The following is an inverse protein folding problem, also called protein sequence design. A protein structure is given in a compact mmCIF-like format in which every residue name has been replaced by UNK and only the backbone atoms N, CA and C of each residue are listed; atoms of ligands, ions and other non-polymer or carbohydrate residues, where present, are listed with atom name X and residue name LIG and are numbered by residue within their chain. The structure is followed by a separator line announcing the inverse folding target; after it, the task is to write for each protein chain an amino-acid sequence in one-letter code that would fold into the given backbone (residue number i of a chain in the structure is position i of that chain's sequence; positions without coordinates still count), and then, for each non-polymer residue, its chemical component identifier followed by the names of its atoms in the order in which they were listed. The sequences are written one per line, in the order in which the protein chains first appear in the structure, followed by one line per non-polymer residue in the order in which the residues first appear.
data_IF_842459303380
#
_entry.id   IF_842459303380
#
_cell.length_a   1.000
_cell.length_b   1.000
_cell.length_c   1.000
_cell.angle_alpha   90.00
_cell.angle_beta   90.00
_cell.angle_gamma   90.00
#
_symmetry.space_group_name_H-M   'P 1'
#
loop_
_entity.id
_entity.type
_entity.pdbx_description
1 polymer ?
#
# COMPACT_ATOMS: atom_id res chain seq x y z
N UNK A 1 -9.60 32.91 -15.04
CA UNK A 1 -8.73 33.03 -14.35
C UNK A 1 -8.94 31.04 -14.54
N UNK A 2 -8.04 30.54 -15.41
CA UNK A 2 -8.26 28.90 -15.96
C UNK A 2 -7.43 28.40 -14.30
N UNK A 3 -8.29 27.52 -14.31
CA UNK A 3 -8.38 26.63 -12.99
C UNK A 3 -6.94 25.48 -12.91
N UNK A 4 -6.07 26.14 -12.84
CA UNK A 4 -4.73 25.36 -13.02
C UNK A 4 -4.60 24.54 -12.47
N UNK A 5 -4.97 24.93 -10.88
CA UNK A 5 -4.76 23.95 -9.35
C UNK A 5 -6.06 22.46 -9.68
N UNK A 6 -6.89 22.37 -10.42
CA UNK A 6 -7.91 21.69 -10.42
C UNK A 6 -6.97 20.16 -11.81
N UNK A 7 -6.56 21.10 -12.64
CA UNK A 7 -6.50 20.04 -13.91
C UNK A 7 -5.22 19.68 -13.41
N UNK A 8 -3.99 20.07 -12.61
CA UNK A 8 -2.82 19.16 -11.77
C UNK A 8 -2.85 17.84 -10.67
N UNK A 9 -4.36 18.38 -10.54
CA UNK A 9 -4.60 17.22 -9.49
C UNK A 9 -5.49 16.32 -10.13
N UNK A 10 -6.19 16.35 -11.49
CA UNK A 10 -6.99 15.39 -12.09
C UNK A 10 -5.71 14.38 -13.22
N UNK A 11 -4.85 15.15 -13.18
CA UNK A 11 -3.24 14.42 -13.72
C UNK A 11 -2.90 13.49 -13.19
N UNK A 12 -2.58 13.88 -11.84
CA UNK A 12 -1.35 13.23 -10.71
C UNK A 12 -2.49 11.96 -10.09
N UNK A 13 -4.39 12.14 -9.44
CA UNK A 13 -4.80 11.24 -9.75
C UNK A 13 -4.94 10.42 -10.69
N UNK A 14 -4.97 10.30 -11.93
CA UNK A 14 -4.99 9.91 -12.87
C UNK A 14 -3.82 9.20 -13.50
N UNK A 15 -2.65 9.37 -13.11
CA UNK A 15 -1.19 8.96 -13.34
C UNK A 15 -0.93 7.77 -12.10
N UNK A 16 -1.55 8.30 -10.62
CA UNK A 16 -1.38 7.46 -9.82
C UNK A 16 -1.87 6.02 -10.22
N UNK A 17 -3.57 6.42 -10.73
CA UNK A 17 -4.55 5.23 -10.51
C UNK A 17 -3.98 4.47 -11.82
N UNK A 18 -3.26 5.07 -12.97
CA UNK A 18 -2.54 3.87 -14.26
C UNK A 18 -1.17 2.84 -13.79
N UNK A 19 -0.48 3.86 -12.75
CA UNK A 19 0.85 2.81 -12.47
C UNK A 19 0.11 1.76 -11.42
N UNK A 20 -0.74 2.13 -10.83
CA UNK A 20 -1.32 1.01 -9.74
C UNK A 20 -1.87 0.24 -10.69
N UNK A 21 -3.30 0.11 -11.50
CA UNK A 21 -3.36 -0.77 -12.58
C UNK A 21 -2.44 -1.35 -13.59
N UNK A 22 -1.15 -0.55 -13.89
CA UNK A 22 -0.10 -1.74 -14.51
C UNK A 22 0.78 -2.58 -13.55
N UNK A 23 0.92 -1.82 -12.51
CA UNK A 23 1.42 -2.78 -11.31
C UNK A 23 0.33 -4.04 -11.08
N UNK A 24 -0.85 -3.83 -10.95
CA UNK A 24 -1.72 -4.85 -10.96
C UNK A 24 -1.95 -6.18 -11.83
N UNK A 25 -1.41 -5.46 -13.03
CA UNK A 25 -1.49 -6.58 -14.36
C UNK A 25 -0.15 -7.22 -14.09
N UNK A 26 0.67 -6.91 -13.37
CA UNK A 26 2.13 -7.25 -13.43
C UNK A 26 1.90 -8.54 -12.21
N UNK A 27 1.29 -7.99 -11.16
CA UNK A 27 0.98 -9.15 -10.24
C UNK A 27 -0.17 -10.35 -10.83
N UNK A 28 -0.94 -10.06 -12.02
CA UNK A 28 -1.80 -10.52 -12.10
C UNK A 28 -1.08 -12.00 -13.13
N UNK A 29 -0.36 -11.46 -13.96
CA UNK A 29 0.53 -12.37 -14.96
C UNK A 29 1.32 -13.16 -14.08
N UNK A 30 1.63 -12.68 -13.23
CA UNK A 30 3.49 -12.93 -12.87
C UNK A 30 3.25 -13.82 -11.52
N UNK A 31 2.37 -13.46 -10.79
CA UNK A 31 2.09 -13.92 -9.30
C UNK A 31 0.87 -14.55 -9.25
N UNK A 32 -0.51 -14.40 -9.28
CA UNK A 32 -1.56 -14.43 -9.36
C UNK A 32 -1.49 -16.10 -10.40
N UNK A 33 -1.66 -15.56 -11.63
CA UNK A 33 -1.63 -16.76 -12.64
C UNK A 33 -1.21 -17.80 -11.85
N UNK A 34 0.38 -17.77 -11.76
CA UNK A 34 1.37 -18.44 -11.50
C UNK A 34 0.69 -19.34 -10.41
N UNK A 35 0.47 -18.82 -9.29
CA UNK A 35 0.00 -19.69 -7.84
C UNK A 35 -1.17 -20.28 -8.61
N UNK A 36 -2.28 -20.01 -9.55
CA UNK A 36 -3.12 -20.75 -9.92
C UNK A 36 -2.84 -21.76 -10.76
N UNK A 37 -1.87 -21.61 -11.67
CA UNK A 37 -1.19 -22.90 -12.06
C UNK A 37 -0.54 -23.58 -11.46
N UNK A 38 0.32 -23.41 -10.73
CA UNK A 38 0.98 -24.32 -9.79
C UNK A 38 0.54 -24.75 -8.57
N UNK A 39 -0.90 -24.29 -8.18
CA UNK A 39 -1.48 -25.20 -7.20
C UNK A 39 -3.17 -25.58 -8.25
N UNK A 40 -3.04 -25.45 -9.30
CA UNK A 40 -4.17 -26.18 -9.79
C UNK A 40 -4.29 -27.69 -9.73
N UNK A 41 -5.39 -28.32 -9.31
CA UNK A 41 -7.03 -27.35 -9.76
C UNK A 41 -7.52 -26.43 -8.37
N UNK A 42 -6.89 -26.38 -7.10
CA UNK A 42 -7.61 -26.62 -6.11
C UNK A 42 -7.00 -24.47 -6.06
N UNK A 43 -6.91 -23.44 -6.83
CA UNK A 43 -6.57 -22.40 -6.37
C UNK A 43 -7.34 -22.08 -8.25
N UNK A 44 -7.97 -20.94 -7.63
CA UNK A 44 -8.30 -19.55 -9.00
C UNK A 44 -8.55 -18.55 -8.05
N UNK A 45 -8.39 -17.25 -8.62
CA UNK A 45 -8.31 -16.04 -8.75
C UNK A 45 -8.90 -15.29 -9.77
N UNK A 46 -9.38 -13.89 -9.15
CA UNK A 46 -10.41 -12.95 -9.81
C UNK A 46 -10.04 -11.73 -9.36
N UNK A 47 -9.39 -10.76 -10.06
CA UNK A 47 -9.22 -8.95 -9.91
C UNK A 47 -10.88 -8.26 -9.84
N UNK A 48 -11.04 -8.03 -8.80
CA UNK A 48 -12.50 -6.60 -8.76
C UNK A 48 -11.85 -5.56 -9.56
N UNK A 49 -13.01 -5.45 -9.85
CA UNK A 49 -12.99 -4.18 -11.05
C UNK A 49 -14.54 -3.18 -10.76
N UNK A 50 -15.10 -3.77 -9.93
CA UNK A 50 -16.21 -2.73 -9.77
C UNK A 50 -15.90 -1.93 -8.27
N UNK A 51 -15.95 -0.53 -8.55
CA UNK A 51 -15.41 0.36 -7.57
C UNK A 51 -15.69 0.56 -6.11
N UNK A 52 -17.51 0.06 -6.14
CA UNK A 52 -17.51 -0.04 -4.73
C UNK A 52 -17.30 -1.08 -3.81
N UNK A 53 -17.01 -2.33 -4.57
CA UNK A 53 -16.45 -3.54 -3.52
C UNK A 53 -14.69 -2.96 -3.91
N UNK A 54 -14.18 -2.33 -4.74
CA UNK A 54 -12.55 -1.87 -4.37
C UNK A 54 -13.13 -0.78 -2.73
N UNK A 55 -13.52 -0.05 -2.91
CA UNK A 55 -13.83 0.82 -1.89
C UNK A 55 -13.88 0.07 -0.51
N UNK A 56 -14.81 -1.28 -0.48
CA UNK A 56 -14.84 -1.99 0.41
C UNK A 56 -13.02 -2.84 0.69
N UNK A 57 -12.25 -2.67 0.55
CA UNK A 57 -10.79 -3.35 0.26
C UNK A 57 -10.90 -4.55 -0.55
N UNK A 58 -11.24 -4.40 -1.75
CA UNK A 58 -10.95 -6.02 -2.38
C UNK A 58 -10.48 -5.36 -3.54
N UNK A 59 -9.57 -5.99 -4.04
CA UNK A 59 -8.44 -6.05 -5.30
C UNK A 59 -9.04 -7.32 -6.00
N UNK A 60 -8.23 -8.49 -4.99
CA UNK A 60 -8.06 -9.68 -5.71
C UNK A 60 -9.18 -10.59 -4.30
N UNK A 61 -9.27 -11.60 -5.34
CA UNK A 61 -10.15 -12.83 -4.91
C UNK A 61 -9.44 -14.02 -4.88
N UNK A 62 -9.14 -14.57 -4.32
CA UNK A 62 -8.46 -16.42 -4.74
C UNK A 62 -9.75 -16.85 -3.71
N UNK A 63 -10.06 -17.91 -4.60
CA UNK A 63 -10.82 -19.07 -4.09
C UNK A 63 -10.64 -20.27 -4.18
N UNK A 64 -10.25 -21.08 -3.03
CA UNK A 64 -10.13 -22.62 -2.85
C UNK A 64 -11.18 -23.46 -3.41
N UNK A 65 -10.63 -24.73 -3.16
CA UNK A 65 -11.23 -26.03 -3.88
C UNK A 65 -12.72 -26.32 -3.00
N UNK A 66 -12.45 -26.01 -1.89
CA UNK A 66 -13.89 -25.59 -1.11
C UNK A 66 -14.61 -24.52 -0.83
N UNK A 67 -14.67 -23.53 -2.03
CA UNK A 67 -15.18 -22.81 -2.11
C UNK A 67 -15.19 -21.83 -1.66
N UNK A 68 -14.16 -22.07 -0.06
CA UNK A 68 -13.68 -20.11 0.57
C UNK A 68 -12.95 -19.02 -0.64
N UNK A 69 -13.52 -17.75 -0.16
CA UNK A 69 -13.22 -16.60 -0.63
C UNK A 69 -12.17 -16.14 -0.09
N UNK A 70 -10.88 -15.57 -0.05
CA UNK A 70 -9.48 -15.32 0.68
C UNK A 70 -9.80 -13.80 -0.17
N UNK A 71 -9.95 -12.61 0.71
CA UNK A 71 -10.46 -11.24 0.12
C UNK A 71 -9.01 -10.78 0.44
N UNK A 72 -8.40 -9.94 -0.63
CA UNK A 72 -7.11 -9.33 -0.53
C UNK A 72 -7.04 -7.44 -1.26
N UNK A 73 -6.77 -7.30 -0.32
CA UNK A 73 -6.59 -5.39 -0.71
C UNK A 73 -4.78 -5.30 -0.73
N UNK A 74 -4.94 -5.05 -2.03
CA UNK A 74 -3.30 -4.95 -2.84
C UNK A 74 -2.89 -3.15 -2.02
N UNK A 75 -1.42 -3.12 -1.62
CA UNK A 75 -1.06 -2.01 -1.34
C UNK A 75 0.40 -1.65 -1.46
N UNK A 76 0.62 -0.61 -2.35
CA UNK A 76 2.36 -0.94 -3.11
C UNK A 76 2.87 0.56 -2.61
N UNK A 77 4.03 0.48 -2.35
CA UNK A 77 4.76 1.79 -1.72
C UNK A 77 5.36 2.42 -3.39
N UNK A 78 4.68 2.49 -4.05
CA UNK A 78 4.40 2.60 -5.53
C UNK A 78 5.50 4.10 -6.21
N UNK A 79 5.37 5.07 -4.93
CA UNK A 79 5.88 6.35 -5.18
C UNK A 79 7.76 6.18 -4.59
N UNK A 80 7.77 5.20 -3.85
CA UNK A 80 9.48 4.82 -3.59
C UNK A 80 9.44 3.42 -4.13
N UNK A 81 9.53 3.37 -5.92
CA UNK A 81 9.82 2.69 -6.28
C UNK A 81 11.60 2.17 -6.56
N UNK A 82 12.13 1.32 -6.41
CA UNK A 82 13.41 1.58 -6.77
C UNK A 82 14.25 2.38 -5.39
N UNK A 83 13.30 2.86 -4.11
CA UNK A 83 14.25 3.01 -3.29
C UNK A 83 14.35 2.36 -2.31
N UNK A 84 14.30 1.06 -2.26
CA UNK A 84 14.75 -0.11 -1.54
C UNK A 84 13.95 0.36 0.22
N UNK A 85 12.78 0.86 -0.02
CA UNK A 85 12.06 1.00 1.41
C UNK A 85 12.18 0.25 2.07
N UNK A 86 12.33 0.37 3.48
CA UNK A 86 12.56 -0.70 4.79
C UNK A 86 11.02 -0.63 5.24
N UNK A 87 10.26 -0.14 5.27
CA UNK A 87 8.96 0.62 5.80
C UNK A 87 7.66 0.01 4.88
N UNK A 88 6.41 -0.02 5.60
CA UNK A 88 5.36 0.48 5.06
C UNK A 88 4.30 1.46 5.84
N UNK A 89 3.60 1.99 5.48
CA UNK A 89 2.73 3.09 5.63
C UNK A 89 1.50 2.64 5.72
N UNK A 90 0.82 2.97 6.89
CA UNK A 90 -0.92 2.48 7.23
C UNK A 90 -1.60 3.37 7.78
N UNK A 91 -2.74 3.85 6.98
CA UNK A 91 -3.26 5.03 7.04
C UNK A 91 -4.60 4.79 8.06
N UNK A 92 -4.29 6.02 9.03
CA UNK A 92 -5.13 5.70 10.33
C UNK A 92 -5.93 7.27 10.54
N UNK A 93 -5.90 8.16 9.58
CA UNK A 93 -6.98 9.07 9.10
C UNK A 93 -6.76 9.77 8.34
N UNK A 94 -7.67 10.44 7.40
CA UNK A 94 -7.02 11.72 6.62
C UNK A 94 -8.41 12.71 6.46
N UNK A 95 -8.36 13.67 5.78
CA UNK A 95 -9.62 14.88 5.23
C UNK A 95 -9.72 14.64 4.07
N UNK A 96 -10.95 14.44 3.89
CA UNK A 96 -11.89 14.65 2.48
C UNK A 96 -13.15 15.44 3.15
N UNK A 97 -13.23 16.07 1.99
CA UNK A 97 -14.28 17.40 1.76
C UNK A 97 -14.63 18.06 3.26
N UNK A 98 -13.39 18.26 3.83
CA UNK A 98 -13.50 19.10 5.16
C UNK A 98 -13.56 18.17 6.35
N UNK A 99 -13.61 16.99 6.30
CA UNK A 99 -14.09 16.03 7.28
C UNK A 99 -12.93 15.21 7.52
N UNK A 100 -12.48 14.83 8.70
CA UNK A 100 -11.28 13.58 9.47
C UNK A 100 -12.75 12.05 8.76
N UNK A 101 -12.31 11.13 7.96
CA UNK A 101 -12.42 9.97 7.76
C UNK A 101 -11.27 9.16 8.22
N UNK A 102 -11.72 7.82 8.64
CA UNK A 102 -11.07 6.79 9.14
C UNK A 102 -10.26 6.48 7.82
N UNK A 103 -8.89 5.87 8.49
CA UNK A 103 -8.31 5.19 7.07
C UNK A 103 -7.73 3.69 6.90
N UNK A 104 -7.67 2.99 5.93
CA UNK A 104 -7.97 2.19 5.72
C UNK A 104 -7.13 1.08 6.99
N UNK A 105 -6.17 1.23 7.67
CA UNK A 105 -5.91 -0.03 8.56
C UNK A 105 -7.01 0.01 9.81
N UNK A 106 -7.82 1.61 9.65
CA UNK A 106 -8.78 1.03 11.09
C UNK A 106 -10.02 1.86 10.63
N UNK A 107 -10.39 1.58 9.68
CA UNK A 107 -11.68 1.57 9.02
C UNK A 107 -12.77 0.04 9.13
N UNK A 108 -13.96 0.03 10.03
CA UNK A 108 -14.62 -0.24 9.45
C UNK A 108 -15.49 -0.41 8.41
N UNK A 109 -16.24 -2.12 8.50
CA UNK A 109 -16.73 -2.64 7.20
C UNK A 109 -16.18 -3.10 5.96
N UNK A 110 -14.93 -3.07 6.17
CA UNK A 110 -13.89 -3.28 5.07
C UNK A 110 -13.95 -4.92 4.95
N UNK A 111 -13.83 -5.41 3.71
CA UNK A 111 -14.13 -6.79 3.55
C UNK A 111 -12.46 -7.80 3.59
N UNK A 112 -11.50 -6.61 3.73
CA UNK A 112 -10.06 -7.00 3.49
C UNK A 112 -9.60 -8.05 4.75
N UNK A 113 -9.04 -9.35 3.94
CA UNK A 113 -8.84 -10.52 5.22
C UNK A 113 -7.21 -10.42 5.28
N UNK A 114 -6.60 -10.09 3.95
CA UNK A 114 -5.06 -9.80 3.41
C UNK A 114 -5.18 -8.25 3.00
N UNK A 115 -3.58 -8.15 3.39
CA UNK A 115 -2.67 -7.28 2.64
C UNK A 115 -2.31 -7.53 1.96
N UNK A 116 -1.99 -7.25 0.85
CA UNK A 116 -0.35 -7.59 -0.47
C UNK A 116 0.28 -6.40 -0.55
N UNK A 117 1.40 -6.54 0.77
CA UNK A 117 2.09 -5.22 0.50
C UNK A 117 3.30 -4.83 -0.44
N UNK A 118 3.43 -4.45 -1.20
CA UNK A 118 4.18 -4.53 -2.55
C UNK A 118 5.05 -3.51 -2.76
N UNK A 119 6.04 -3.68 -2.74
CA UNK A 119 7.42 -2.52 -2.86
C UNK A 119 8.18 -3.00 -4.25
N UNK A 120 7.49 -2.63 -5.08
CA UNK A 120 8.11 -2.46 -6.59
C UNK A 120 9.48 -2.31 -7.06
N UNK A 121 10.81 -3.12 -7.52
CA UNK A 121 11.24 -2.15 -8.42
C UNK A 121 10.71 -2.20 -10.02
N UNK A 122 11.75 -1.19 -10.56
CA UNK A 122 11.39 -0.90 -12.37
C UNK A 122 12.45 -0.49 -12.86
N UNK A 123 12.79 -1.36 -14.24
CA UNK A 123 13.86 -0.43 -15.07
C UNK A 123 13.88 1.20 -15.14
N UNK A 124 15.28 1.24 -15.20
CA UNK A 124 15.57 2.41 -15.24
C UNK A 124 16.20 2.81 -16.91
N UNK A 125 15.91 4.05 -17.73
CA UNK A 125 15.93 4.27 -18.57
C UNK A 125 17.22 5.26 -18.80
N UNK A 126 17.81 5.64 -19.70
CA UNK A 126 18.62 6.60 -20.43
C UNK A 126 18.28 7.99 -20.45
N UNK A 127 18.45 9.13 -19.97
CA UNK A 127 17.42 9.95 -19.75
C UNK A 127 18.45 11.40 -21.24
N UNK A 128 17.96 11.09 -22.36
CA UNK A 128 18.05 11.89 -23.59
C UNK A 128 19.39 12.60 -23.66
N UNK A 129 18.75 13.35 -22.56
CA UNK A 129 19.88 15.17 -22.61
C UNK A 129 20.88 14.81 -22.11
N UNK A 130 21.20 13.93 -21.07
CA UNK A 130 21.87 13.98 -20.00
C UNK A 130 22.76 12.87 -20.18
N UNK A 131 22.66 11.37 -21.00
CA UNK A 131 22.69 10.37 -20.81
C UNK A 131 22.49 9.41 -19.73
N UNK A 132 22.38 10.28 -18.65
CA UNK A 132 22.59 9.48 -17.29
C UNK A 132 20.80 8.11 -16.81
N UNK A 133 21.13 7.27 -15.84
CA UNK A 133 19.94 6.32 -16.18
C UNK A 133 19.00 7.05 -14.92
N UNK A 134 17.80 7.67 -15.12
CA UNK A 134 16.88 7.60 -14.62
C UNK A 134 15.61 7.09 -14.40
N UNK A 135 15.15 6.62 -13.09
CA UNK A 135 13.94 6.50 -13.11
C UNK A 135 12.81 6.29 -14.25
N UNK A 136 12.00 5.24 -14.52
CA UNK A 136 10.72 6.28 -15.58
C UNK A 136 9.96 6.82 -14.84
N UNK A 137 9.09 7.36 -15.81
CA UNK A 137 7.92 8.37 -15.00
C UNK A 137 6.59 7.39 -14.31
N UNK A 138 6.32 7.32 -13.40
CA UNK A 138 5.05 6.69 -12.92
C UNK A 138 3.61 6.68 -14.07
N UNK A 139 3.53 8.15 -14.62
CA UNK A 139 2.72 8.11 -15.70
C UNK A 139 3.13 7.55 -16.47
N UNK A 140 4.35 6.57 -17.19
CA UNK A 140 4.73 6.48 -18.58
C UNK A 140 4.90 4.70 -18.08
N UNK A 141 5.14 4.05 -16.81
CA UNK A 141 5.30 3.16 -16.55
C UNK A 141 4.20 1.99 -16.69
N UNK A 142 4.83 0.50 -17.44
CA UNK A 142 3.55 -0.14 -18.10
C UNK A 142 4.52 -1.55 -16.98
N UNK A 143 3.36 -2.11 -17.23
CA UNK A 143 3.14 -4.02 -16.57
C UNK A 143 4.90 -4.31 -16.66
N UNK A 144 5.64 -3.81 -18.09
CA UNK A 144 6.61 -4.71 -18.59
C UNK A 144 7.83 -3.99 -17.69
N UNK A 145 7.86 -2.48 -17.21
CA UNK A 145 8.87 -2.09 -16.76
C UNK A 145 9.08 -2.52 -15.46
N UNK A 146 8.30 -2.78 -14.58
CA UNK A 146 8.52 -3.92 -13.45
C UNK A 146 9.59 -5.07 -13.28
N UNK A 147 10.84 -4.82 -12.54
CA UNK A 147 11.56 -6.17 -12.29
C UNK A 147 11.13 -7.05 -11.47
N UNK A 148 11.85 -6.58 -10.09
CA UNK A 148 11.44 -7.53 -8.95
C UNK A 148 10.57 -6.52 -7.88
N UNK A 149 9.60 -7.47 -7.65
CA UNK A 149 8.44 -6.74 -6.76
C UNK A 149 8.88 -7.75 -5.88
N UNK A 150 8.78 -7.01 -4.38
CA UNK A 150 9.14 -7.58 -3.02
C UNK A 150 7.27 -7.39 -2.62
N UNK A 151 6.84 -9.13 -2.29
CA UNK A 151 5.50 -8.35 -2.01
C UNK A 151 5.38 -10.03 -0.41
N UNK A 152 4.82 -8.84 0.41
CA UNK A 152 4.10 -9.31 1.80
C UNK A 152 2.47 -9.86 1.40
N UNK A 153 2.09 -11.11 2.20
CA UNK A 153 0.67 -11.42 2.38
C UNK A 153 0.70 -11.76 4.08
N UNK A 154 -0.19 -10.42 4.36
CA UNK A 154 -0.54 -9.94 5.58
C UNK A 154 -1.69 -10.07 6.36
N UNK A 155 -1.84 -11.04 7.03
CA UNK A 155 -2.90 -11.01 7.44
C UNK A 155 -3.89 -10.00 8.49
N UNK A 156 -4.62 -9.09 8.26
CA UNK A 156 -5.24 -7.79 8.73
C UNK A 156 -5.34 -8.46 10.17
N UNK A 157 -6.18 -9.74 10.88
CA UNK A 157 -6.67 -9.35 12.07
C UNK A 157 -5.51 -10.02 12.67
N UNK A 158 -4.69 -10.12 11.93
CA UNK A 158 -2.59 -10.88 12.76
C UNK A 158 -2.37 -9.32 12.87
N UNK A 159 -2.02 -8.49 12.21
CA UNK A 159 -1.77 -7.24 12.55
C UNK A 159 -2.44 -6.51 13.76
N UNK A 160 -3.46 -6.23 13.25
CA UNK A 160 -4.73 -5.50 14.45
C UNK A 160 -4.18 -6.42 15.86
N UNK A 161 -4.50 -8.02 15.84
CA UNK A 161 -3.99 -8.04 17.28
C UNK A 161 -2.69 -7.83 17.90
N UNK A 162 -1.75 -8.25 17.00
CA UNK A 162 -0.25 -8.30 17.38
C UNK A 162 -0.49 -5.77 17.79
N UNK A 163 -0.59 -5.32 17.33
CA UNK A 163 -0.62 -4.01 17.14
C UNK A 163 -1.51 -3.69 18.99
N UNK A 164 -2.75 -4.65 19.05
CA UNK A 164 -3.31 -4.58 20.02
C UNK A 164 -2.46 -4.94 21.90
N UNK A 165 -1.63 -6.30 21.08
CA UNK A 165 -0.68 -7.34 22.74
C UNK A 165 0.37 -6.12 22.45
N UNK A 166 0.80 -4.60 21.81
CA UNK A 166 1.69 -3.63 22.58
C UNK A 166 1.10 -2.87 22.60
N UNK A 167 0.01 -2.65 23.40
CA UNK A 167 -1.43 -1.50 23.84
C UNK A 167 -1.58 -0.57 23.03
N UNK A 168 -1.29 -0.65 21.14
CA UNK A 168 -1.94 0.00 19.97
C UNK A 168 -3.49 -0.49 19.56
N UNK A 169 -4.17 -0.45 20.52
CA UNK A 169 -5.68 -0.69 20.21
C UNK A 169 -6.37 0.36 18.95
N UNK A 170 -7.30 -0.08 18.29
CA UNK A 170 -7.22 0.98 17.45
C UNK A 170 -8.40 2.52 18.30
N UNK A 171 -8.78 2.18 19.47
CA UNK A 171 -9.12 3.60 20.13
C UNK A 171 -7.63 4.44 20.40
N UNK A 172 -6.79 3.39 20.92
CA UNK A 172 -5.45 4.23 21.20
C UNK A 172 -4.79 4.80 20.24
N UNK A 173 -4.30 4.22 19.24
CA UNK A 173 -4.16 5.05 17.43
C UNK A 173 -5.04 5.82 17.23
N UNK A 174 -6.30 5.87 17.25
CA UNK A 174 -7.14 6.99 17.05
C UNK A 174 -7.23 8.33 17.78
N UNK A 175 -6.90 8.25 19.09
CA UNK A 175 -6.20 9.30 19.88
C UNK A 175 -5.48 9.80 19.63
N UNK A 176 -4.12 9.03 19.41
CA UNK A 176 -2.66 9.43 19.45
C UNK A 176 -3.10 10.10 17.75
N UNK A 177 -3.70 9.51 17.18
CA UNK A 177 -3.50 10.64 15.35
C UNK A 177 -4.92 12.09 15.52
N UNK A 178 -5.61 11.65 16.70
CA UNK A 178 -6.45 12.68 16.70
C UNK A 178 -5.59 13.89 17.90
N UNK A 179 -4.89 13.55 18.59
CA UNK A 179 -3.85 14.40 18.87
C UNK A 179 -2.82 15.40 18.61
N UNK A 180 -1.94 13.80 17.21
CA UNK A 180 -1.15 14.75 16.71
C UNK A 180 -1.84 15.61 15.32
N UNK A 181 -2.53 15.42 14.93
CA UNK A 181 -3.54 16.54 14.02
C UNK A 181 -3.30 17.94 14.76
N UNK A 182 -4.34 17.94 16.01
CA UNK A 182 -4.47 18.83 17.06
C UNK A 182 -3.33 19.75 17.33
N UNK A 183 -2.20 19.35 17.55
CA UNK A 183 -0.97 19.57 17.90
C UNK A 183 -0.07 20.56 16.82
N UNK A 184 -0.41 20.27 15.30
CA UNK A 184 0.28 20.78 14.39
C UNK A 184 -1.11 21.62 13.14
N UNK A 185 -2.12 21.92 14.15
CA UNK A 185 -3.17 22.74 13.21
C UNK A 185 -2.35 24.42 13.46
N UNK A 186 -1.87 25.02 14.22
CA UNK A 186 -1.18 26.41 14.04
C UNK A 186 0.35 25.87 14.00
N UNK A 187 1.03 24.97 13.75
CA UNK A 187 2.55 24.33 13.46
C UNK A 187 3.20 24.92 11.90
N UNK A 188 4.03 25.94 11.93
CA UNK A 188 4.91 26.10 10.62
C UNK A 188 5.61 25.08 10.12
N UNK A 189 5.47 23.55 10.82
CA UNK A 189 6.29 22.03 10.38
C UNK A 189 5.25 21.91 9.52
N UNK A 190 5.44 21.46 8.25
CA UNK A 190 4.87 20.46 7.26
C UNK A 190 5.01 19.25 7.59
N UNK A 191 5.72 18.98 8.67
CA UNK A 191 5.55 17.14 8.82
C UNK A 191 5.53 17.25 10.15
N UNK A 192 4.98 15.98 11.01
CA UNK A 192 5.24 15.39 12.19
C UNK A 192 5.22 14.21 12.21
N UNK A 193 6.70 13.85 13.64
CA UNK A 193 6.48 12.35 13.74
C UNK A 193 6.18 12.27 14.87
N UNK A 194 5.86 11.30 15.86
CA UNK A 194 5.50 10.83 17.45
C UNK A 194 5.93 9.04 16.79
N UNK A 195 6.98 9.01 18.14
CA UNK A 195 7.68 8.06 17.97
C UNK A 195 7.11 7.21 19.60
N UNK A 196 6.64 6.27 19.28
CA UNK A 196 5.38 5.44 20.30
C UNK A 196 6.76 4.27 21.22
N UNK A 197 6.96 4.82 22.73
CA UNK A 197 7.92 4.98 23.55
C UNK A 197 7.91 3.33 23.31
N UNK A 198 9.31 2.62 23.25
CA UNK A 198 10.00 1.08 23.50
C UNK A 198 8.95 0.82 22.35
N UNK A 199 8.61 1.12 21.51
CA UNK A 199 8.57 0.65 20.23
C UNK A 199 9.17 0.96 18.95
N UNK A 200 10.20 0.67 18.99
CA UNK A 200 11.22 1.41 18.08
C UNK A 200 11.12 0.69 16.03
N UNK A 201 10.54 -0.31 15.96
CA UNK A 201 10.27 -0.21 14.65
C UNK A 201 8.79 -0.02 13.91
N UNK A 202 8.01 1.05 14.95
CA UNK A 202 7.04 1.97 14.46
C UNK A 202 6.71 3.08 14.64
N UNK A 203 5.95 3.99 14.72
CA UNK A 203 6.18 5.28 14.68
C UNK A 203 4.74 5.81 13.77
N UNK A 204 4.21 7.06 14.21
CA UNK A 204 3.10 7.69 13.49
C UNK A 204 3.61 9.03 12.83
N UNK A 205 3.17 9.07 11.55
CA UNK A 205 3.59 10.47 10.46
C UNK A 205 2.46 11.12 10.27
N UNK A 206 2.64 12.57 10.45
CA UNK A 206 1.70 13.55 9.58
C UNK A 206 2.17 14.39 8.55
N UNK A 207 1.61 14.83 7.37
CA UNK A 207 1.95 15.27 6.42
C UNK A 207 0.84 16.79 6.04
N UNK A 208 1.61 17.74 6.58
CA UNK A 208 0.64 18.80 6.30
C UNK A 208 0.44 19.60 4.62
N UNK A 209 1.45 18.72 3.60
CA UNK A 209 1.98 18.88 2.46
C UNK A 209 0.80 18.23 1.31
N UNK A 210 0.02 17.52 1.93
CA UNK A 210 -1.32 16.72 0.84
C UNK A 210 -2.51 17.46 1.21
N UNK A 211 -2.79 17.28 0.49
CA UNK A 211 -4.49 18.06 0.77
C UNK A 211 -5.35 17.07 1.60
N UNK A 212 -5.22 15.94 1.93
CA UNK A 212 -5.91 15.19 2.43
C UNK A 212 -5.26 14.78 4.03
N UNK A 213 -4.04 15.39 4.08
CA UNK A 213 -3.31 15.50 5.49
C UNK A 213 -3.43 14.63 6.25
N UNK A 214 -2.51 12.70 5.18
CA UNK A 214 -3.23 11.37 6.22
C UNK A 214 -2.31 11.64 7.28
N UNK A 215 -2.72 10.47 8.34
CA UNK A 215 -1.96 10.31 9.46
C UNK A 215 -1.31 8.89 9.36
N UNK A 216 -0.52 8.37 9.50
CA UNK A 216 -0.25 7.16 8.91
C UNK A 216 0.62 6.38 10.18
N UNK A 217 0.28 5.59 10.58
CA UNK A 217 0.97 4.34 11.34
C UNK A 217 2.28 3.99 10.59
N UNK A 218 3.52 4.06 10.34
CA UNK A 218 4.69 3.66 9.68
C UNK A 218 4.70 2.38 10.54
N UNK A 219 5.43 1.13 10.01
CA UNK A 219 6.13 -0.25 10.55
C UNK A 219 7.46 -0.35 9.87
N UNK A 220 8.14 -0.73 9.91
CA UNK A 220 9.31 -1.52 9.90
C UNK A 220 8.93 -2.79 8.84
N UNK A 221 9.51 -2.63 7.55
CA UNK A 221 9.55 -4.15 6.91
C UNK A 221 10.04 -5.51 7.23
N UNK A 222 10.61 -5.42 7.94
CA UNK A 222 11.52 -6.50 9.21
C UNK A 222 10.19 -7.27 9.84
N UNK A 223 9.72 -5.82 10.65
CA UNK A 223 8.63 -6.87 11.67
C UNK A 223 7.56 -7.03 10.81
N UNK A 224 7.17 -6.52 9.83
CA UNK A 224 5.87 -6.74 9.05
C UNK A 224 6.34 -8.39 8.09
N UNK A 225 7.32 -8.69 7.72
CA UNK A 225 8.00 -10.05 7.52
C UNK A 225 7.90 -11.18 8.88
N UNK A 226 8.26 -10.55 9.86
CA UNK A 226 7.76 -11.21 11.02
C UNK A 226 6.28 -11.95 11.36
N UNK A 227 5.39 -10.73 10.86
CA UNK A 227 3.85 -11.03 11.09
C UNK A 227 3.30 -11.59 9.72
N UNK A 228 4.28 -11.31 8.67
CA UNK A 228 3.73 -12.07 7.23
C UNK A 228 2.86 -13.59 7.21
N UNK A 229 1.97 -13.97 6.64
CA UNK A 229 1.80 -15.33 6.48
C UNK A 229 2.42 -15.92 5.44
N UNK A 230 2.80 -14.93 4.23
CA UNK A 230 3.94 -15.53 3.67
C UNK A 230 4.88 -14.14 2.40
N UNK A 231 5.70 -14.50 1.96
CA UNK A 231 6.95 -13.51 1.64
C UNK A 231 7.48 -14.31 0.42
N UNK A 232 7.63 -12.87 -0.74
CA UNK A 232 7.69 -13.37 -2.03
C UNK A 232 8.00 -12.14 -2.52
N UNK A 233 9.85 -12.77 -3.85
CA UNK A 233 9.94 -12.05 -4.88
C UNK A 233 9.43 -12.53 -6.25
N UNK A 234 8.51 -11.48 -7.00
CA UNK A 234 7.85 -11.63 -7.84
C UNK A 234 8.47 -10.99 -9.45
N UNK A 235 8.66 -11.86 -10.10
CA UNK A 235 9.73 -11.05 -12.10
C UNK A 235 8.79 -11.65 -12.94
N UNK A 236 9.00 -11.69 -13.96
CA UNK A 236 8.56 -11.94 -15.34
C UNK A 236 9.18 -13.10 -15.41
N UNK A 237 9.99 -14.12 -14.52
CA UNK A 237 10.27 -15.42 -14.79
C UNK A 237 9.09 -16.62 -13.81
N UNK A 238 8.34 -15.61 -12.85
CA UNK A 238 7.74 -16.09 -11.91
C UNK A 238 7.53 -15.70 -10.53
N UNK A 239 7.38 -15.90 -9.33
CA UNK A 239 7.40 -16.17 -7.89
C UNK A 239 8.03 -16.74 -7.36
N UNK A 240 8.75 -16.76 -5.91
CA UNK A 240 10.12 -17.08 -5.37
C UNK A 240 9.65 -16.75 -3.50
N UNK A 241 9.39 -18.13 -3.50
CA UNK A 241 9.12 -17.64 -1.53
C UNK A 241 10.35 -16.87 -1.19
N UNK A 242 10.54 -16.19 0.06
CA UNK A 242 11.17 -15.52 0.61
C UNK A 242 11.06 -16.25 1.91
N UNK A 243 12.18 -16.27 2.72
CA UNK A 243 12.06 -16.99 3.94
C UNK A 243 12.03 -17.87 4.74
#
# INVERSE_FOLDING_TARGET
MVDYNKDVKKSNFNKDSRAEQELGIFMDENYYSRLCEDQAPYLTFERETDLRLQYEGIDVIIRTEDSREIIIDEKSALYYTNSNLDTFAFELSFIKEGKVRDGWLIKDGLKTEYYMLIWPNARCIKDRKTGQKIQIDLAEITSKDFTIVEAILLSKEKLLKYLSSVGLTREVLMEKAKRLRLSKQNSRENYAYDNLEGLNFLHLTFTLRLPEKPINLIISKKKLIELADRAYFISDRGYFPCY
#
